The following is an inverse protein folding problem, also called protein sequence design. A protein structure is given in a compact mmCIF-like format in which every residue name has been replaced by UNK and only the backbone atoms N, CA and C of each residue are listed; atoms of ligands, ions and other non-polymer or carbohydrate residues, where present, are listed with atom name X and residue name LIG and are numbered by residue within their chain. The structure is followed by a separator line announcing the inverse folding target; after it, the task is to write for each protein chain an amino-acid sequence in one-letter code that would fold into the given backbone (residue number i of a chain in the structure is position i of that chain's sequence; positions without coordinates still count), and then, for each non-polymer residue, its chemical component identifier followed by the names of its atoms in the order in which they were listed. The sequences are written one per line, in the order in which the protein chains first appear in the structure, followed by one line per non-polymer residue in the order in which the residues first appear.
data_IF_912565873117
#
_entry.id   IF_912565873117
#
_cell.length_a   1.000
_cell.length_b   1.000
_cell.length_c   1.000
_cell.angle_alpha   90.00
_cell.angle_beta   90.00
_cell.angle_gamma   90.00
#
_symmetry.space_group_name_H-M   'P 1'
#
loop_
_entity.id
_entity.type
_entity.pdbx_description
1 polymer ?
#
# COMPACT_ATOMS: atom_id res chain seq x y z
N UNK A 1 16.73 16.78 -48.00
CA UNK A 1 15.74 16.99 -47.22
C UNK A 1 15.23 15.13 -47.45
N UNK A 2 15.45 15.18 -45.82
CA UNK A 2 15.21 13.37 -45.43
C UNK A 2 13.87 13.31 -44.81
N UNK A 3 13.14 12.15 -45.74
CA UNK A 3 11.96 11.92 -45.47
C UNK A 3 12.10 10.96 -44.59
N UNK A 4 11.41 11.45 -42.98
CA UNK A 4 11.25 10.25 -41.77
C UNK A 4 10.03 9.10 -42.04
N UNK A 5 11.16 8.33 -42.08
CA UNK A 5 10.21 6.27 -42.36
C UNK A 5 9.31 6.46 -41.40
N UNK A 6 8.34 6.09 -41.60
CA UNK A 6 6.93 5.89 -40.54
C UNK A 6 7.67 4.73 -40.33
N UNK A 7 7.73 3.82 -39.05
CA UNK A 7 8.13 2.81 -38.28
C UNK A 7 6.73 1.75 -38.41
N UNK A 8 5.77 1.48 -39.22
CA UNK A 8 4.78 1.23 -39.46
C UNK A 8 4.78 0.19 -40.45
N UNK A 9 6.02 -0.04 -40.76
CA UNK A 9 5.87 -1.35 -42.46
C UNK A 9 5.93 -2.76 -41.57
N UNK A 10 4.40 -3.30 -42.44
CA UNK A 10 3.92 -4.75 -42.13
C UNK A 10 3.23 -5.06 -40.48
N UNK A 11 2.28 -4.86 -40.09
CA UNK A 11 1.83 -5.52 -38.87
C UNK A 11 1.63 -6.89 -39.06
N UNK A 12 1.81 -8.30 -40.18
CA UNK A 12 2.24 -9.86 -39.87
C UNK A 12 3.63 -9.38 -38.89
N UNK A 13 4.73 -9.10 -39.45
CA UNK A 13 5.98 -8.93 -38.53
C UNK A 13 5.73 -8.54 -36.94
N UNK A 14 4.80 -7.47 -37.09
CA UNK A 14 4.65 -6.90 -35.24
C UNK A 14 4.34 -7.95 -34.22
N UNK A 15 3.07 -8.70 -35.25
CA UNK A 15 2.61 -10.35 -34.63
C UNK A 15 2.80 -11.14 -34.24
N UNK A 16 4.26 -11.38 -34.87
CA UNK A 16 4.89 -12.46 -35.04
C UNK A 16 6.15 -12.67 -33.88
N UNK A 17 6.62 -11.05 -33.91
CA UNK A 17 7.81 -10.78 -32.53
C UNK A 17 6.48 -10.41 -31.27
N UNK A 18 5.60 -9.93 -31.09
CA UNK A 18 4.69 -10.20 -30.40
C UNK A 18 4.50 -11.78 -29.90
N UNK A 19 4.10 -12.55 -30.74
CA UNK A 19 3.92 -14.17 -30.68
C UNK A 19 5.74 -14.80 -29.46
N UNK A 20 6.69 -14.01 -30.33
CA UNK A 20 7.67 -14.51 -29.98
C UNK A 20 7.91 -14.42 -28.53
N UNK A 21 7.95 -13.15 -28.08
CA UNK A 21 8.17 -12.33 -26.71
C UNK A 21 7.02 -12.94 -25.56
N UNK A 22 6.18 -13.37 -26.08
CA UNK A 22 5.18 -13.77 -24.95
C UNK A 22 5.56 -15.10 -24.29
N UNK A 23 5.29 -15.91 -25.96
CA UNK A 23 5.99 -17.39 -25.44
C UNK A 23 7.16 -17.18 -24.44
N UNK A 24 8.32 -16.68 -25.00
CA UNK A 24 9.74 -16.58 -24.00
C UNK A 24 9.17 -16.10 -22.61
N UNK A 25 8.21 -15.40 -22.21
CA UNK A 25 7.71 -14.49 -20.97
C UNK A 25 7.21 -15.65 -20.07
N UNK A 26 6.41 -16.63 -21.01
CA UNK A 26 5.31 -17.62 -20.39
C UNK A 26 6.43 -18.72 -19.68
N UNK A 27 7.85 -19.30 -20.96
CA UNK A 27 8.71 -19.69 -20.33
C UNK A 27 9.49 -19.39 -19.45
N UNK A 28 9.44 -18.13 -18.83
CA UNK A 28 10.04 -17.33 -17.39
C UNK A 28 9.50 -16.93 -16.40
N UNK A 29 8.13 -16.84 -16.44
CA UNK A 29 7.34 -16.63 -15.25
C UNK A 29 6.96 -17.69 -14.10
N UNK A 30 7.28 -17.27 -12.96
CA UNK A 30 7.04 -18.38 -12.04
C UNK A 30 5.46 -18.70 -12.46
N UNK A 31 5.18 -20.41 -12.24
CA UNK A 31 3.27 -20.54 -11.82
C UNK A 31 2.97 -19.86 -10.80
N UNK A 32 1.98 -19.02 -11.25
CA UNK A 32 1.25 -18.31 -10.32
C UNK A 32 -0.31 -17.26 -10.60
N UNK A 33 0.79 -16.19 -11.11
CA UNK A 33 -0.41 -14.62 -10.89
C UNK A 33 -0.42 -13.96 -12.45
N UNK A 34 0.16 -14.57 -13.53
CA UNK A 34 0.36 -13.85 -14.80
C UNK A 34 0.31 -14.87 -15.92
N UNK A 35 0.72 -15.99 -15.75
CA UNK A 35 0.44 -17.15 -16.28
C UNK A 35 -0.63 -17.12 -17.29
N UNK A 36 -1.60 -17.00 -16.43
CA UNK A 36 -3.14 -18.02 -17.26
C UNK A 36 -3.49 -16.19 -18.00
N UNK A 37 -3.08 -15.28 -17.64
CA UNK A 37 -2.97 -13.22 -18.57
C UNK A 37 -2.21 -13.91 -19.90
N UNK A 38 -0.92 -14.04 -19.67
CA UNK A 38 0.06 -14.65 -20.84
C UNK A 38 -0.39 -15.33 -21.69
N UNK A 39 -1.30 -16.50 -21.35
CA UNK A 39 -1.77 -17.58 -22.19
C UNK A 39 -3.04 -16.41 -22.68
N UNK A 40 -4.39 -15.81 -21.82
CA UNK A 40 -5.10 -15.15 -22.61
C UNK A 40 -4.62 -14.48 -23.83
N UNK A 41 -3.83 -13.92 -23.44
CA UNK A 41 -2.85 -12.63 -24.79
C UNK A 41 -2.50 -13.52 -25.85
N UNK A 42 -1.91 -14.62 -25.27
CA UNK A 42 -1.30 -15.61 -26.88
C UNK A 42 -2.51 -16.37 -27.67
N UNK A 43 -3.74 -16.43 -27.22
CA UNK A 43 -5.25 -16.77 -27.13
C UNK A 43 -5.45 -15.54 -28.15
N UNK A 44 -5.50 -14.41 -27.78
CA UNK A 44 -5.98 -12.80 -28.37
C UNK A 44 -5.15 -12.72 -29.65
N UNK A 45 -3.45 -13.04 -29.18
CA UNK A 45 -2.97 -12.63 -30.85
C UNK A 45 -3.15 -13.88 -31.68
N UNK A 46 -3.44 -15.04 -31.64
CA UNK A 46 -3.58 -15.97 -31.94
C UNK A 46 -4.85 -15.71 -33.17
N UNK A 47 -6.31 -15.14 -32.57
CA UNK A 47 -7.06 -15.17 -32.96
C UNK A 47 -7.24 -13.61 -34.45
N UNK A 48 -6.57 -12.86 -34.11
CA UNK A 48 -6.43 -11.54 -34.70
C UNK A 48 -4.89 -12.00 -35.85
N UNK A 49 -4.35 -13.07 -35.36
CA UNK A 49 -3.48 -13.41 -36.30
C UNK A 49 -4.11 -14.08 -37.48
N UNK A 50 -4.81 -15.31 -36.99
CA UNK A 50 -5.84 -15.93 -38.12
C UNK A 50 -6.88 -15.31 -38.84
N UNK A 51 -7.48 -14.22 -38.14
CA UNK A 51 -8.25 -13.27 -38.62
C UNK A 51 -7.79 -12.40 -40.10
N UNK A 52 -6.38 -12.21 -39.68
CA UNK A 52 -5.56 -11.05 -40.66
C UNK A 52 -5.41 -12.01 -42.07
N UNK A 53 -5.05 -13.30 -41.34
CA UNK A 53 -4.32 -14.62 -42.82
C UNK A 53 -5.62 -15.23 -43.26
N UNK A 54 -6.80 -15.20 -42.70
CA UNK A 54 -8.12 -15.47 -43.68
C UNK A 54 -8.88 -14.14 -44.36
N UNK A 55 -8.27 -13.30 -44.00
CA UNK A 55 -9.24 -12.04 -44.83
C UNK A 55 -8.45 -12.23 -46.03
N UNK A 56 -9.21 -12.36 -46.81
CA UNK A 56 -8.88 -12.25 -48.48
C UNK A 56 -9.50 -10.68 -49.30
N UNK A 57 -9.56 -9.79 -47.95
CA UNK A 57 -11.19 -9.06 -48.85
C UNK A 57 -10.82 -7.08 -49.12
N UNK A 58 -11.10 -7.17 -50.50
CA UNK A 58 -10.69 -6.05 -51.04
C UNK A 58 -12.07 -4.51 -50.46
N UNK A 59 -11.24 -4.36 -48.86
CA UNK A 59 -11.99 -3.19 -48.71
C UNK A 59 -11.08 -2.50 -47.58
N UNK A 60 -10.81 -1.22 -48.22
CA UNK A 60 -9.98 -0.22 -47.23
C UNK A 60 -10.70 -0.23 -46.24
N UNK A 61 -11.98 0.15 -46.09
CA UNK A 61 -12.23 0.30 -44.73
C UNK A 61 -12.20 -1.12 -43.49
N UNK A 62 -11.89 -1.99 -44.06
CA UNK A 62 -12.30 -3.16 -42.93
C UNK A 62 -10.62 -3.47 -42.86
N UNK A 63 -9.52 -3.11 -44.00
CA UNK A 63 -8.26 -3.14 -43.73
C UNK A 63 -7.56 -2.13 -42.33
N UNK A 64 -8.47 -0.68 -42.87
CA UNK A 64 -8.36 0.30 -41.51
C UNK A 64 -8.39 -0.23 -40.27
N UNK A 65 -9.68 -0.70 -40.12
CA UNK A 65 -9.99 -1.57 -38.91
C UNK A 65 -9.70 -2.21 -38.24
N UNK A 66 -8.86 -3.71 -39.38
CA UNK A 66 -8.06 -4.14 -38.50
C UNK A 66 -6.39 -4.03 -38.08
N UNK A 67 -5.56 -3.24 -38.66
CA UNK A 67 -5.21 -2.40 -38.29
C UNK A 67 -4.87 -1.30 -37.37
N UNK A 68 -6.22 -0.77 -36.66
CA UNK A 68 -6.68 0.26 -35.61
C UNK A 68 -6.37 -1.27 -33.99
N UNK A 69 -7.59 -2.00 -34.87
CA UNK A 69 -7.39 -3.34 -33.77
C UNK A 69 -5.91 -4.15 -33.00
N UNK A 70 -5.59 -4.19 -34.47
CA UNK A 70 -3.95 -4.76 -34.40
C UNK A 70 -3.25 -3.99 -33.62
N UNK A 71 -3.28 -2.75 -33.40
CA UNK A 71 -2.78 -1.66 -32.92
C UNK A 71 -3.01 -1.35 -31.40
N UNK A 72 -3.90 -0.95 -31.28
CA UNK A 72 -4.89 -1.04 -29.69
C UNK A 72 -4.71 -2.64 -28.91
N UNK A 73 -4.47 -4.01 -29.56
CA UNK A 73 -3.87 -5.21 -28.97
C UNK A 73 -2.86 -4.99 -28.94
N UNK A 74 -1.64 -5.13 -30.18
CA UNK A 74 -0.39 -4.64 -29.47
C UNK A 74 0.02 -3.91 -28.33
N UNK A 75 -0.53 -2.47 -28.45
CA UNK A 75 0.09 -2.10 -27.40
C UNK A 75 -0.89 -2.38 -25.97
N UNK A 76 -1.86 -2.88 -25.93
CA UNK A 76 -2.30 -3.72 -24.72
C UNK A 76 -1.21 -4.86 -24.01
N UNK A 77 -1.27 -5.65 -25.06
CA UNK A 77 0.23 -6.48 -25.11
C UNK A 77 1.11 -6.33 -24.43
N UNK A 78 2.58 -5.31 -24.94
CA UNK A 78 3.13 -4.40 -24.33
C UNK A 78 2.95 -4.06 -23.31
N UNK A 79 1.77 -3.50 -22.72
CA UNK A 79 1.50 -3.04 -21.76
C UNK A 79 1.70 -3.79 -20.92
N UNK A 80 1.24 -5.08 -20.94
CA UNK A 80 1.37 -5.91 -20.40
C UNK A 80 2.19 -6.98 -19.65
N UNK A 81 2.90 -7.16 -20.55
CA UNK A 81 4.45 -7.81 -20.67
C UNK A 81 5.16 -6.89 -19.80
N UNK A 82 5.15 -4.99 -20.10
CA UNK A 82 5.50 -4.23 -18.88
C UNK A 82 5.52 -4.58 -17.68
N UNK A 83 4.07 -4.51 -17.45
CA UNK A 83 3.55 -5.16 -15.68
C UNK A 83 3.92 -6.41 -15.42
N UNK A 84 4.13 -7.34 -15.93
CA UNK A 84 4.75 -8.46 -15.28
C UNK A 84 6.35 -8.65 -15.39
N UNK A 85 7.54 -8.12 -16.28
CA UNK A 85 8.51 -7.64 -15.81
C UNK A 85 8.59 -6.59 -14.42
N UNK A 86 7.88 -5.67 -14.38
CA UNK A 86 7.78 -4.43 -13.92
C UNK A 86 7.48 -5.13 -11.53
N UNK A 87 6.21 -6.00 -12.16
CA UNK A 87 5.99 -6.85 -10.92
C UNK A 87 7.01 -7.58 -10.47
N UNK A 88 7.20 -8.49 -11.11
CA UNK A 88 8.68 -9.50 -11.09
C UNK A 88 9.75 -8.88 -10.29
N UNK A 89 10.61 -7.58 -10.87
CA UNK A 89 11.52 -6.97 -10.46
C UNK A 89 11.11 -6.87 -8.87
N UNK A 90 9.67 -5.65 -8.63
CA UNK A 90 9.23 -5.09 -7.51
C UNK A 90 9.23 -6.23 -6.42
N UNK A 91 8.18 -7.62 -6.12
CA UNK A 91 8.19 -8.99 -5.84
C UNK A 91 9.32 -9.26 -4.88
N UNK A 92 10.71 -9.20 -5.81
CA UNK A 92 11.80 -9.95 -5.33
C UNK A 92 12.39 -9.80 -4.15
N UNK A 93 11.97 -8.35 -3.80
CA UNK A 93 13.39 -7.20 -3.32
C UNK A 93 12.84 -7.42 -1.50
N UNK A 94 11.67 -7.66 -0.64
CA UNK A 94 10.91 -7.28 0.36
C UNK A 94 10.38 -8.26 1.24
N UNK A 95 10.62 -8.25 2.46
CA UNK A 95 10.32 -9.02 3.54
C UNK A 95 8.63 -8.41 3.80
N UNK A 96 7.76 -8.84 3.38
CA UNK A 96 6.74 -8.21 3.73
C UNK A 96 6.46 -7.89 4.99
N UNK A 97 5.44 -6.76 5.64
CA UNK A 97 5.07 -6.57 7.07
C UNK A 97 3.98 -7.46 6.91
N UNK A 98 3.67 -7.91 8.54
CA UNK A 98 2.59 -8.42 8.75
C UNK A 98 1.30 -7.67 8.69
N UNK A 99 1.15 -6.39 9.35
CA UNK A 99 0.39 -5.57 9.52
C UNK A 99 0.47 -4.37 8.66
N UNK A 100 -0.79 -3.93 7.78
CA UNK A 100 -0.82 -2.56 7.83
C UNK A 100 -1.36 -1.61 8.14
N UNK A 101 -1.41 0.02 8.70
CA UNK A 101 -1.38 1.12 9.46
C UNK A 101 -2.51 1.90 8.65
N UNK A 102 -3.55 1.97 8.89
CA UNK A 102 -4.24 3.81 8.09
C UNK A 102 -4.57 4.42 8.96
N UNK A 103 -3.92 5.81 8.69
CA UNK A 103 -4.91 6.63 9.65
C UNK A 103 -6.01 7.48 9.16
N UNK A 104 -7.42 7.72 9.20
CA UNK A 104 -7.85 7.90 8.54
C UNK A 104 -9.52 9.03 9.17
N UNK A 105 -10.11 9.87 8.66
CA UNK A 105 -11.74 10.44 8.75
C UNK A 105 -12.64 9.75 8.26
N UNK A 106 -13.90 9.34 9.34
CA UNK A 106 -15.00 8.73 9.01
C UNK A 106 -16.21 9.49 9.31
N UNK A 107 -17.20 9.87 8.37
CA UNK A 107 -18.99 10.42 8.91
C UNK A 107 -19.85 9.91 8.65
N UNK A 108 -19.88 9.27 9.77
CA UNK A 108 -20.85 7.81 9.62
C UNK A 108 -20.85 7.03 10.65
N UNK A 109 -22.05 6.28 11.17
CA UNK A 109 -22.26 5.29 11.98
C UNK A 109 -21.50 3.99 11.39
N UNK A 110 -21.28 3.55 12.07
CA UNK A 110 -20.25 2.10 11.76
C UNK A 110 -18.75 2.26 11.52
N UNK A 111 -18.62 0.78 11.08
CA UNK A 111 -17.06 0.86 10.18
C UNK A 111 -16.98 1.54 8.72
N UNK A 112 -15.25 2.48 8.94
CA UNK A 112 -15.14 3.08 7.56
C UNK A 112 -14.91 1.97 6.34
N UNK A 113 -15.55 2.76 5.36
CA UNK A 113 -15.44 1.90 3.79
C UNK A 113 -14.33 2.45 3.27
N UNK A 114 -13.09 1.10 3.37
CA UNK A 114 -11.47 1.95 2.94
C UNK A 114 -11.71 1.54 0.97
N UNK A 115 -12.21 2.40 0.38
CA UNK A 115 -12.50 2.63 -0.79
C UNK A 115 -11.46 3.74 -1.53
N UNK A 116 -10.45 4.06 -2.37
CA UNK A 116 -9.93 4.79 -3.39
C UNK A 116 -11.59 5.92 -3.76
N UNK A 117 -10.96 6.80 -4.17
CA UNK A 117 -12.04 8.22 -4.28
C UNK A 117 -12.54 7.59 -6.14
N UNK A 118 -11.55 7.08 -6.90
CA UNK A 118 -11.95 6.46 -8.17
C UNK A 118 -11.86 4.59 -8.02
N UNK A 119 -13.06 4.17 -8.43
CA UNK A 119 -12.94 3.02 -9.06
C UNK A 119 -11.77 2.53 -9.75
N UNK A 120 -11.24 1.82 -9.39
CA UNK A 120 -10.10 1.02 -10.10
C UNK A 120 -9.69 -0.41 -9.65
N UNK A 121 -10.29 -1.40 -10.22
CA UNK A 121 -9.32 -2.88 -10.07
C UNK A 121 -8.14 -2.77 -10.80
N UNK A 122 -7.14 -3.47 -10.26
CA UNK A 122 -5.70 -4.26 -10.88
C UNK A 122 -6.16 -5.47 -11.72
N UNK A 123 -6.57 -5.19 -12.39
CA UNK A 123 -7.01 -6.27 -13.35
C UNK A 123 -6.41 -6.76 -14.60
N UNK A 124 -6.77 -7.59 -15.56
CA UNK A 124 -6.02 -7.68 -16.32
C UNK A 124 -6.68 -6.05 -17.61
N UNK A 125 -7.38 -5.82 -17.55
CA UNK A 125 -8.51 -4.84 -18.10
C UNK A 125 -7.15 -3.73 -18.07
N UNK A 126 -6.91 -3.40 -16.91
CA UNK A 126 -6.58 -2.05 -16.11
C UNK A 126 -4.97 -2.16 -16.52
N UNK A 127 -3.97 -3.16 -16.83
CA UNK A 127 -3.13 -3.37 -17.20
C UNK A 127 -2.52 -3.64 -18.67
N UNK A 128 -3.84 -3.69 -19.66
CA UNK A 128 -3.47 -3.80 -20.56
C UNK A 128 -4.26 -1.98 -21.49
N UNK A 129 -4.79 -1.37 -20.56
CA UNK A 129 -4.95 0.20 -21.04
C UNK A 129 -3.73 0.77 -20.50
N UNK A 130 -3.60 0.86 -19.17
CA UNK A 130 -2.42 1.78 -18.14
C UNK A 130 -0.93 1.48 -18.85
N UNK A 131 -0.01 2.07 -19.13
CA UNK A 131 1.50 1.43 -19.10
C UNK A 131 2.13 2.02 -18.00
N UNK A 132 2.89 1.30 -17.69
CA UNK A 132 3.65 1.97 -15.82
C UNK A 132 4.00 3.23 -15.88
N UNK A 133 4.40 4.07 -16.41
CA UNK A 133 4.55 5.66 -16.55
C UNK A 133 3.41 6.00 -16.34
N UNK A 134 2.27 5.64 -16.94
CA UNK A 134 1.45 6.53 -16.40
C UNK A 134 0.72 6.16 -15.23
N UNK A 135 0.82 5.13 -14.60
CA UNK A 135 0.88 4.60 -13.40
C UNK A 135 1.43 4.98 -12.56
N UNK A 136 3.04 5.47 -12.66
CA UNK A 136 4.10 6.21 -11.91
C UNK A 136 3.30 7.70 -11.76
N UNK A 137 3.15 8.58 -12.57
CA UNK A 137 2.81 9.72 -12.96
C UNK A 137 1.45 9.44 -11.96
N UNK A 138 0.58 8.80 -12.04
CA UNK A 138 -0.83 8.39 -10.75
C UNK A 138 -0.06 8.43 -9.61
N UNK A 139 0.55 7.55 -9.34
CA UNK A 139 1.50 7.58 -7.99
C UNK A 139 1.88 8.86 -7.80
N UNK A 140 2.91 9.57 -8.42
CA UNK A 140 3.32 10.94 -7.90
C UNK A 140 2.42 12.09 -7.68
N UNK A 141 1.03 11.66 -8.41
CA UNK A 141 -0.10 12.81 -7.92
C UNK A 141 -0.90 12.59 -6.87
N UNK A 142 -0.99 10.91 -6.14
CA UNK A 142 -1.05 10.32 -5.44
C UNK A 142 -0.22 10.92 -3.80
N UNK A 143 1.02 11.14 -4.01
CA UNK A 143 2.05 11.00 -3.07
C UNK A 143 1.53 12.00 -2.46
N UNK A 144 1.69 13.93 -3.82
CA UNK A 144 1.51 14.95 -3.46
C UNK A 144 0.45 15.52 -3.53
N UNK A 145 -0.93 14.52 -3.10
CA UNK A 145 -2.20 15.11 -3.13
C UNK A 145 -2.50 16.19 -1.94
N UNK A 146 -2.09 15.76 -1.01
CA UNK A 146 -2.19 16.73 -0.08
C UNK A 146 -1.59 18.32 0.05
N UNK A 147 -0.46 18.19 -0.41
CA UNK A 147 0.25 19.53 -1.06
C UNK A 147 -0.67 20.18 -1.66
N UNK A 148 -1.09 19.80 -2.58
CA UNK A 148 -1.63 20.33 -3.74
C UNK A 148 -3.14 20.68 -3.63
N UNK A 149 -3.95 19.81 -2.55
CA UNK A 149 -5.08 20.07 -2.48
C UNK A 149 -4.91 21.42 -1.36
N UNK A 150 -4.07 21.45 -0.64
CA UNK A 150 -3.73 22.98 0.31
C UNK A 150 -3.54 24.26 -0.97
N UNK A 151 -2.59 23.86 -1.38
CA UNK A 151 -2.13 24.80 -2.67
C UNK A 151 -3.43 25.51 -3.72
N UNK A 152 -4.30 24.76 -4.02
CA UNK A 152 -5.45 24.68 -5.09
C UNK A 152 -7.21 24.92 -4.34
N UNK A 153 -6.93 23.96 -2.88
CA UNK A 153 -8.40 24.15 -2.83
C UNK A 153 -9.03 23.27 -3.11
N UNK A 154 -8.50 22.36 -4.26
CA UNK A 154 -9.31 21.32 -5.14
C UNK A 154 -8.85 19.95 -4.73
N UNK A 155 -10.09 19.07 -4.70
CA UNK A 155 -9.61 17.44 -4.39
C UNK A 155 -9.31 17.00 -5.20
N UNK A 156 -8.04 16.13 -4.98
CA UNK A 156 -7.85 15.50 -5.78
C UNK A 156 -7.66 13.95 -5.73
N UNK A 157 -8.79 13.15 -6.79
CA UNK A 157 -9.48 12.56 -6.86
C UNK A 157 -8.09 11.29 -7.19
N UNK A 158 -7.73 9.82 -6.42
CA UNK A 158 -7.13 9.20 -6.83
C UNK A 158 -7.19 7.69 -6.87
N UNK A 159 -6.99 6.45 -7.63
CA UNK A 159 -7.42 5.35 -7.58
C UNK A 159 -6.59 4.51 -6.17
N UNK A 160 -5.50 5.48 -5.61
CA UNK A 160 -5.27 4.37 -4.61
C UNK A 160 -5.08 4.83 -2.90
N UNK A 161 -5.04 3.32 -2.49
CA UNK A 161 -5.12 3.93 -1.16
C UNK A 161 -4.26 3.76 0.04
N UNK A 162 -3.17 4.54 0.93
CA UNK A 162 -2.48 5.11 1.51
C UNK A 162 -2.46 3.99 2.63
N UNK A 163 -1.60 3.16 3.22
CA UNK A 163 -1.22 2.74 4.24
C UNK A 163 0.25 2.73 4.57
N UNK A 164 0.71 2.50 5.63
CA UNK A 164 1.91 2.50 6.60
C UNK A 164 2.32 1.14 7.34
N UNK A 165 3.02 0.21 7.42
CA UNK A 165 3.57 -0.52 8.46
C UNK A 165 4.26 0.07 9.81
N UNK A 166 4.59 1.29 9.65
CA UNK A 166 4.84 2.46 10.66
C UNK A 166 3.63 2.63 12.04
N UNK A 167 3.18 1.77 12.56
CA UNK A 167 2.20 2.22 13.66
C UNK A 167 2.45 3.64 14.00
N UNK A 168 3.54 3.88 14.59
CA UNK A 168 3.43 5.24 15.53
C UNK A 168 3.42 6.14 14.56
N UNK A 169 4.10 6.22 13.34
CA UNK A 169 3.43 7.57 12.58
C UNK A 169 2.28 7.40 12.26
N UNK A 170 1.58 6.23 11.80
CA UNK A 170 0.31 6.17 11.93
C UNK A 170 -0.88 6.50 12.83
N UNK A 171 -0.38 6.54 14.11
CA UNK A 171 -1.42 6.96 15.62
C UNK A 171 -0.95 8.49 15.71
N UNK A 172 0.14 8.97 14.76
CA UNK A 172 0.67 10.32 15.10
C UNK A 172 -0.39 11.62 14.08
N UNK A 173 -0.55 10.65 13.23
CA UNK A 173 -0.99 11.26 11.83
C UNK A 173 -2.92 11.21 12.27
N UNK A 174 -3.51 9.99 12.85
CA UNK A 174 -4.69 9.89 13.12
C UNK A 174 -5.03 10.77 14.38
N UNK A 175 -4.32 11.00 15.02
CA UNK A 175 -4.16 12.46 16.31
C UNK A 175 -4.26 14.02 15.53
N UNK A 176 -3.38 13.79 14.67
CA UNK A 176 -3.61 15.11 13.84
C UNK A 176 -4.49 15.35 13.26
N UNK A 177 -5.61 14.50 12.23
CA UNK A 177 -6.53 14.25 12.21
C UNK A 177 -7.83 14.70 13.16
N UNK A 178 -7.55 13.64 13.87
CA UNK A 178 -8.89 14.07 14.94
C UNK A 178 -8.32 15.61 15.65
N UNK A 179 -7.40 15.90 15.79
CA UNK A 179 -7.35 17.87 16.17
C UNK A 179 -7.72 18.44 15.50
N UNK A 180 -7.62 18.48 14.06
CA UNK A 180 -7.61 19.35 12.77
C UNK A 180 -9.52 18.92 12.51
N UNK A 181 -9.98 17.88 13.13
CA UNK A 181 -11.44 17.48 12.78
C UNK A 181 -12.01 17.41 14.21
N UNK A 182 -12.17 17.80 14.96
CA UNK A 182 -12.65 17.24 16.47
C UNK A 182 -14.25 16.75 16.26
N UNK A 183 -14.73 17.12 15.20
CA UNK A 183 -16.51 16.84 14.97
C UNK A 183 -16.35 15.39 14.37
N UNK A 184 -15.31 15.07 13.78
CA UNK A 184 -15.24 13.92 13.16
C UNK A 184 -15.02 12.83 13.75
N UNK A 185 -15.11 11.34 13.10
CA UNK A 185 -14.67 10.31 13.73
C UNK A 185 -13.41 10.19 12.82
N UNK A 186 -12.01 10.51 13.29
CA UNK A 186 -11.10 9.95 13.57
C UNK A 186 -10.55 8.86 14.22
N UNK A 187 -9.21 8.11 13.04
CA UNK A 187 -9.01 6.62 14.13
C UNK A 187 -7.84 6.29 13.09
N UNK A 188 -7.49 4.79 13.49
CA UNK A 188 -6.43 4.02 12.90
C UNK A 188 -7.44 3.24 12.40
N UNK A 189 -6.95 1.91 11.78
CA UNK A 189 -7.27 0.95 10.06
C UNK A 189 -6.05 -0.26 10.31
N UNK A 190 -6.26 -0.98 11.26
CA UNK A 190 -5.05 -2.24 11.03
C UNK A 190 -5.50 -3.18 10.04
N UNK A 191 -4.96 -3.38 9.07
CA UNK A 191 -5.24 -4.62 7.98
C UNK A 191 -4.21 -5.90 8.10
N UNK A 192 -4.56 -6.97 8.24
CA UNK A 192 -3.79 -8.12 7.57
C UNK A 192 -2.82 -8.34 6.13
N UNK A 193 -2.15 -7.87 5.81
CA UNK A 193 -1.79 -7.88 4.78
C UNK A 193 -1.70 -9.66 4.25
N UNK A 194 -1.06 -10.67 4.74
CA UNK A 194 -1.57 -12.06 4.01
C UNK A 194 -3.28 -12.03 3.58
N UNK A 195 -4.40 -11.57 4.10
CA UNK A 195 -5.81 -11.52 4.25
C UNK A 195 -5.90 -10.72 2.28
N UNK A 196 -4.99 -9.50 2.41
CA UNK A 196 -5.58 -8.07 1.76
C UNK A 196 -5.09 -8.94 0.75
N UNK A 197 -3.67 -9.48 0.57
CA UNK A 197 -2.75 -10.07 -0.29
C UNK A 197 -3.67 -11.69 -1.51
N UNK A 198 -4.60 -11.81 -0.88
CA UNK A 198 -5.42 -13.23 -0.91
C UNK A 198 -6.72 -12.43 -1.68
N UNK A 199 -7.11 -11.33 -1.83
CA UNK A 199 -7.82 -10.92 -2.47
C UNK A 199 -7.48 -10.10 -3.92
N UNK A 200 -8.50 -11.13 -5.41
CA UNK A 200 -7.98 -11.01 -6.63
C UNK A 200 -8.43 -9.32 -7.31
N UNK A 201 -9.40 -8.68 -6.14
CA UNK A 201 -9.42 -7.36 -6.64
C UNK A 201 -8.89 -6.32 -6.19
N UNK A 202 -7.69 -6.48 -5.36
CA UNK A 202 -6.66 -5.66 -4.55
C UNK A 202 -5.36 -5.91 -5.06
N UNK A 203 -4.57 -5.08 -5.66
CA UNK A 203 -3.01 -5.09 -5.45
C UNK A 203 -2.56 -3.95 -4.40
N UNK A 204 -1.44 -4.33 -4.15
CA UNK A 204 -0.53 -3.92 -2.94
C UNK A 204 0.71 -3.55 -3.14
N UNK A 205 1.26 -2.10 -3.65
CA UNK A 205 1.97 -1.46 -3.51
C UNK A 205 3.38 -1.34 -2.71
N UNK A 206 4.58 -1.64 -2.20
CA UNK A 206 5.35 -0.94 -1.24
C UNK A 206 6.31 -0.20 -2.33
N UNK A 207 5.82 1.32 -2.32
CA UNK A 207 6.03 2.26 -2.53
C UNK A 207 8.24 2.15 -3.20
N UNK A 208 8.82 2.16 -1.66
CA UNK A 208 10.11 1.79 -1.99
C UNK A 208 10.72 0.48 -3.11
N UNK A 209 10.19 -0.55 -3.14
CA UNK A 209 10.29 -0.80 -4.25
C UNK A 209 10.04 -0.83 -5.67
N UNK A 210 9.05 0.11 -5.86
CA UNK A 210 8.93 0.85 -7.00
C UNK A 210 10.07 2.36 -7.41
N UNK A 211 10.29 2.76 -6.13
CA UNK A 211 11.36 3.53 -6.47
C UNK A 211 13.05 3.42 -6.62
N UNK A 212 12.71 2.02 -6.40
CA UNK A 212 14.44 1.63 -6.38
C UNK A 212 14.45 1.18 -7.88
N UNK A 213 13.30 0.35 -8.20
CA UNK A 213 12.99 0.03 -9.87
C UNK A 213 13.67 1.27 -10.46
N UNK A 214 12.77 2.14 -10.37
CA UNK A 214 12.76 3.50 -11.01
C UNK A 214 14.36 4.02 -10.92
N UNK A 215 15.09 3.89 -10.12
CA UNK A 215 16.47 3.97 -9.91
C UNK A 215 17.49 3.01 -10.90
N UNK A 216 16.96 2.09 -10.61
CA UNK A 216 17.53 0.70 -11.72
C UNK A 216 17.64 1.06 -12.92
N UNK A 217 15.97 1.66 -13.82
CA UNK A 217 15.89 2.18 -15.15
C UNK A 217 16.23 3.79 -15.07
N UNK A 218 16.84 3.98 -14.19
CA UNK A 218 17.32 5.72 -14.45
C UNK A 218 16.34 6.72 -14.71
N UNK A 219 15.00 6.59 -14.18
CA UNK A 219 13.88 7.21 -14.48
C UNK A 219 13.03 7.55 -12.91
N UNK A 220 14.35 7.67 -11.89
CA UNK A 220 14.01 8.96 -10.78
C UNK A 220 13.25 9.75 -10.36
N UNK A 221 13.65 10.59 -11.55
CA UNK A 221 12.89 11.64 -11.86
C UNK A 221 11.12 12.22 -12.20
N UNK A 222 10.81 10.47 -12.92
CA UNK A 222 9.02 10.75 -12.81
C UNK A 222 8.36 10.80 -11.43
N UNK A 223 8.92 10.97 -10.08
CA UNK A 223 8.36 11.23 -9.25
C UNK A 223 9.14 12.19 -8.07
N UNK A 224 8.65 13.72 -7.99
CA UNK A 224 9.68 14.56 -7.20
C UNK A 224 10.46 13.68 -5.90
N UNK A 225 11.45 14.51 -6.04
CA UNK A 225 12.44 14.33 -4.94
C UNK A 225 12.17 13.73 -3.57
N UNK A 226 11.22 15.33 -3.10
CA UNK A 226 10.77 15.33 -1.74
C UNK A 226 9.81 14.40 -1.88
N UNK A 227 8.45 14.02 -2.89
CA UNK A 227 8.03 13.15 -2.44
C UNK A 227 8.20 11.65 -2.48
N UNK A 228 9.47 10.99 -3.09
CA UNK A 228 10.19 9.95 -2.62
C UNK A 228 10.37 9.76 -1.28
N UNK A 229 11.15 11.47 -0.68
CA UNK A 229 11.60 11.52 0.80
C UNK A 229 10.99 10.32 1.66
N UNK A 230 9.77 11.56 1.11
CA UNK A 230 8.63 11.72 2.29
C UNK A 230 8.32 10.19 2.20
N UNK A 231 7.70 9.33 0.70
CA UNK A 231 7.58 8.00 0.96
C UNK A 231 7.99 7.11 1.37
N UNK A 232 9.36 7.33 1.75
CA UNK A 232 10.89 6.46 2.43
C UNK A 232 10.18 6.82 3.82
N UNK A 233 10.27 7.78 3.93
CA UNK A 233 10.06 7.89 5.42
C UNK A 233 9.20 7.74 6.55
N UNK A 234 7.86 7.20 5.85
CA UNK A 234 6.67 6.76 6.24
C UNK A 234 6.29 5.29 5.78
N UNK A 235 7.81 5.07 4.69
CA UNK A 235 7.91 3.00 4.68
C UNK A 235 6.05 3.27 3.71
N UNK A 236 5.93 3.87 2.62
CA UNK A 236 4.93 4.03 2.57
C UNK A 236 4.11 2.75 1.27
N UNK A 237 2.75 2.13 1.90
CA UNK A 237 2.35 1.37 0.83
C UNK A 237 1.04 1.86 0.32
N UNK A 238 1.26 1.75 -1.28
CA UNK A 238 -0.78 1.85 -1.60
C UNK A 238 -1.03 0.55 -2.30
N UNK A 239 -2.63 0.56 -1.82
CA UNK A 239 -3.17 0.04 -2.51
C UNK A 239 -4.10 0.26 -4.01
N UNK A 240 -4.68 -0.14 -4.89
CA UNK A 240 -5.49 -0.21 -6.33
C UNK A 240 -6.33 -0.80 -6.57
N UNK A 241 -7.53 -0.54 -5.85
CA UNK A 241 -8.56 -1.26 -5.78
C UNK A 241 -9.16 -1.04 -4.14
N UNK A 242 -10.21 -1.62 -4.04
CA UNK A 242 -11.13 -1.33 -2.78
C UNK A 242 -10.34 -2.04 -1.87
N UNK A 243 -10.33 -2.25 -0.34
CA UNK A 243 -9.63 -2.88 0.60
C UNK A 243 -10.48 -3.47 1.42
N UNK A 244 -10.72 -4.98 0.92
CA UNK A 244 -11.82 -5.98 1.69
C UNK A 244 -12.03 -6.13 2.82
N UNK A 245 -13.30 -6.00 3.65
CA UNK A 245 -13.85 -6.27 4.75
C UNK A 245 -13.42 -7.25 5.45
N UNK A 246 -12.63 -8.58 5.04
CA UNK A 246 -12.26 -9.49 5.60
C UNK A 246 -10.37 -9.42 5.86
N UNK A 247 -10.09 -8.25 5.45
CA UNK A 247 -8.18 -7.80 5.66
C UNK A 247 -8.38 -7.11 6.26
N UNK A 248 -9.79 -6.44 6.96
CA UNK A 248 -9.83 -5.19 8.16
C UNK A 248 -9.92 -6.04 9.34
N UNK A 249 -8.11 -6.25 10.21
CA UNK A 249 -8.32 -6.79 11.24
C UNK A 249 -9.23 -5.51 12.48
N UNK A 250 -9.01 -4.40 12.48
CA UNK A 250 -9.64 -3.43 13.35
C UNK A 250 -9.66 -2.40 13.03
N UNK A 251 -10.55 -1.68 13.05
CA UNK A 251 -10.83 0.05 13.04
C UNK A 251 -11.28 0.65 14.52
N UNK A 252 -9.99 1.30 14.98
CA UNK A 252 -10.18 2.08 16.63
C UNK A 252 -10.66 3.47 16.38
N UNK A 253 -11.67 4.13 16.94
CA UNK A 253 -11.95 5.60 17.18
C UNK A 253 -10.40 6.47 17.76
N UNK A 254 -10.50 7.03 17.75
CA UNK A 254 -9.47 8.19 18.30
C UNK A 254 -9.60 8.13 19.73
N UNK A 255 -11.27 8.33 20.64
CA UNK A 255 -11.46 8.03 21.77
C UNK A 255 -11.65 6.90 22.28
N UNK A 256 -11.08 5.72 21.82
CA UNK A 256 -11.04 4.42 21.91
C UNK A 256 -9.24 4.60 22.93
N UNK A 257 -8.35 5.28 22.35
CA UNK A 257 -7.34 5.70 22.05
C UNK A 257 -6.89 7.16 23.19
N UNK A 258 -7.13 7.74 23.26
CA UNK A 258 -7.13 9.12 23.89
C UNK A 258 -8.48 9.66 24.32
N UNK A 259 -8.41 11.17 25.69
CA UNK A 259 -7.33 10.57 26.79
C UNK A 259 -7.51 9.09 27.53
N UNK A 260 -6.33 8.31 27.54
CA UNK A 260 -6.34 7.18 28.61
C UNK A 260 -5.17 7.48 29.74
N UNK A 261 -5.33 7.53 31.07
CA UNK A 261 -4.57 7.36 31.74
C UNK A 261 -3.66 6.14 31.52
N UNK A 262 -3.91 5.16 31.06
CA UNK A 262 -3.61 3.46 31.17
C UNK A 262 -2.98 3.14 30.02
N UNK A 263 -3.15 3.75 29.04
CA UNK A 263 -2.28 3.32 27.65
C UNK A 263 -0.88 4.75 27.14
N UNK A 264 -0.32 4.33 26.08
CA UNK A 264 0.54 5.22 25.45
C UNK A 264 0.53 6.86 25.37
N UNK A 265 -0.98 6.76 24.90
CA UNK A 265 -1.39 8.01 24.61
C UNK A 265 -1.86 8.97 25.57
N UNK A 266 -0.98 9.68 26.51
CA UNK A 266 -1.77 9.98 27.05
C UNK A 266 -1.85 11.53 26.98
N UNK A 267 -2.04 12.75 28.14
CA UNK A 267 -2.21 13.99 27.64
C UNK A 267 -1.16 14.76 27.45
N UNK A 268 0.16 14.01 27.53
CA UNK A 268 1.52 14.57 26.93
C UNK A 268 2.39 14.11 25.93
N UNK A 269 1.30 13.47 25.07
CA UNK A 269 1.20 12.93 23.88
C UNK A 269 1.24 13.82 22.83
N UNK A 270 2.00 14.19 22.41
CA UNK A 270 2.09 15.49 21.43
C UNK A 270 1.84 15.02 20.03
N UNK A 271 0.52 15.66 19.35
CA UNK A 271 0.07 15.68 17.69
C UNK A 271 1.05 16.51 17.05
N UNK A 272 2.24 15.46 16.35
CA UNK A 272 2.92 16.58 15.21
C UNK A 272 2.63 16.00 13.56
N UNK A 273 2.66 16.76 12.86
CA UNK A 273 2.73 16.76 11.79
C UNK A 273 3.77 16.01 10.48
N UNK A 274 5.18 15.80 11.49
CA UNK A 274 5.80 14.50 11.14
C UNK A 274 6.76 14.06 12.43
N UNK A 275 7.51 12.93 12.22
CA UNK A 275 8.18 12.24 13.80
C UNK A 275 9.15 13.61 14.20
N UNK A 276 9.85 14.06 13.13
CA UNK A 276 10.94 14.48 13.90
C UNK A 276 10.46 16.38 14.16
N UNK A 277 9.34 16.47 14.54
CA UNK A 277 9.00 17.49 14.81
C UNK A 277 8.26 16.85 16.10
N UNK A 278 6.98 16.11 16.10
CA UNK A 278 7.11 15.59 17.56
C UNK A 278 8.46 14.87 18.32
N UNK A 279 9.98 14.55 18.00
CA UNK A 279 10.68 13.97 19.04
C UNK A 279 11.60 15.46 19.35
N UNK A 280 11.43 16.44 18.50
CA UNK A 280 11.65 17.89 19.52
C UNK A 280 11.31 18.69 20.41
N UNK A 281 9.89 18.22 20.37
CA UNK A 281 9.01 18.65 21.59
C UNK A 281 8.47 17.61 22.57
N UNK A 282 8.60 16.48 22.55
CA UNK A 282 8.44 15.50 23.73
C UNK A 282 9.26 15.59 24.49
N UNK A 283 8.03 15.73 25.35
CA UNK A 283 9.00 16.09 26.84
C UNK A 283 8.86 14.69 27.40
N UNK A 284 10.25 13.97 27.63
CA UNK A 284 10.54 12.69 28.74
C UNK A 284 9.85 12.41 30.24
N UNK A 285 8.42 11.53 30.47
CA UNK A 285 8.01 11.12 31.50
C UNK A 285 8.73 9.31 31.81
N UNK A 286 9.90 9.35 32.84
CA UNK A 286 10.63 8.92 34.22
C UNK A 286 9.61 7.60 34.27
N UNK A 287 9.14 6.41 34.11
CA UNK A 287 8.43 5.55 34.65
C UNK A 287 8.68 4.27 34.81
N UNK A 288 8.35 3.59 36.35
CA UNK A 288 8.88 2.14 36.16
C UNK A 288 8.32 1.18 35.34
N UNK A 289 9.56 0.04 35.43
CA UNK A 289 9.11 -0.81 34.77
C UNK A 289 7.55 -1.62 34.56
N UNK A 290 7.30 -1.51 35.71
CA UNK A 290 6.03 -2.27 35.36
C UNK A 290 4.88 -1.12 35.17
N UNK A 291 4.61 0.20 35.40
CA UNK A 291 3.73 0.83 34.62
C UNK A 291 4.13 1.14 32.89
N UNK A 292 5.34 1.12 32.68
CA UNK A 292 5.48 0.71 31.21
C UNK A 292 4.85 -0.45 30.39
N UNK A 293 5.11 -1.62 31.15
CA UNK A 293 4.98 -2.61 31.06
C UNK A 293 3.41 -2.94 30.61
N UNK A 294 2.42 -2.37 31.59
CA UNK A 294 1.13 -1.85 31.62
C UNK A 294 0.49 -1.54 30.90
N UNK A 295 1.38 0.21 30.33
CA UNK A 295 0.53 1.09 29.33
C UNK A 295 0.82 0.41 28.15
N UNK A 296 1.86 -0.35 27.89
CA UNK A 296 2.47 -1.04 26.37
C UNK A 296 1.24 -2.08 26.53
N UNK A 297 1.04 -2.74 27.37
CA UNK A 297 0.07 -3.95 27.50
C UNK A 297 -1.20 -3.81 26.75
N UNK A 298 -1.69 -2.76 27.68
CA UNK A 298 -3.17 -1.87 27.30
C UNK A 298 -3.57 -1.05 26.08
N UNK A 299 -2.44 -0.34 25.47
CA UNK A 299 -2.20 -0.16 24.30
C UNK A 299 -2.51 -0.97 23.25
N UNK A 300 -1.49 -2.30 23.27
CA UNK A 300 -1.65 -3.55 23.29
C UNK A 300 -2.99 -4.45 22.77
N UNK A 301 -3.77 -4.70 23.62
CA UNK A 301 -5.37 -4.59 23.85
C UNK A 301 -5.68 -3.52 23.41
N UNK A 302 -5.76 -2.66 23.73
CA UNK A 302 -6.68 -1.33 22.59
C UNK A 302 -6.63 -1.63 21.01
N UNK A 303 -5.56 -2.18 20.71
CA UNK A 303 -5.35 -2.35 19.50
C UNK A 303 -5.80 -3.61 19.03
N UNK A 304 -5.35 -4.76 19.74
CA UNK A 304 -5.86 -6.30 19.22
C UNK A 304 -7.71 -6.30 19.34
N UNK A 305 -8.21 -5.76 20.80
CA UNK A 305 -9.70 -5.85 20.82
C UNK A 305 -9.95 -7.06 21.41
N UNK A 306 -11.06 -7.81 21.06
CA UNK A 306 -11.27 -9.31 21.43
C UNK A 306 -10.40 -9.93 21.09
N UNK A 307 -9.38 -9.71 20.46
CA UNK A 307 -8.15 -10.76 19.72
C UNK A 307 -7.19 -10.81 20.58
N UNK A 308 -7.03 -11.87 21.60
CA UNK A 308 -6.06 -12.03 22.21
C UNK A 308 -4.84 -12.67 21.74
N UNK A 309 -4.95 -13.47 20.82
CA UNK A 309 -3.73 -13.80 19.89
C UNK A 309 -3.32 -12.67 19.31
N UNK A 310 -3.79 -11.55 19.12
CA UNK A 310 -2.90 -10.30 18.51
C UNK A 310 -2.57 -9.53 19.51
N UNK A 311 -2.31 -9.59 20.56
CA UNK A 311 -1.72 -8.67 20.87
C UNK A 311 -0.08 -8.71 21.39
N UNK A 312 0.33 -9.89 21.74
CA UNK A 312 1.35 -10.45 21.23
C UNK A 312 2.53 -9.36 20.20
N UNK A 313 2.15 -9.83 18.84
CA UNK A 313 2.37 -9.70 17.92
C UNK A 313 2.39 -7.94 17.84
N UNK A 314 1.23 -7.23 17.90
CA UNK A 314 0.92 -5.79 18.25
C UNK A 314 1.90 -4.65 19.00
N UNK A 315 1.87 -5.59 21.12
CA UNK A 315 2.78 -4.52 21.62
C UNK A 315 4.42 -4.60 20.96
N UNK A 316 4.99 -5.61 20.42
CA UNK A 316 5.88 -6.11 19.14
C UNK A 316 6.43 -4.71 18.74
N UNK A 317 5.75 -4.30 18.04
CA UNK A 317 5.28 -3.29 16.71
C UNK A 317 5.08 -2.13 17.58
N UNK A 318 4.96 -2.06 18.99
CA UNK A 318 4.71 -0.75 19.63
C UNK A 318 6.61 -0.33 20.06
N UNK A 319 7.04 -1.66 20.46
CA UNK A 319 8.02 -1.76 21.60
C UNK A 319 9.14 -1.11 19.82
N UNK A 320 8.86 -1.66 19.11
CA UNK A 320 10.28 -1.31 18.03
C UNK A 320 10.58 0.41 17.69
N UNK A 321 9.92 1.19 18.17
CA UNK A 321 11.19 2.26 18.21
C UNK A 321 11.51 3.01 19.47
N UNK A 322 11.44 1.74 20.28
CA UNK A 322 11.85 2.14 21.96
C UNK A 322 10.83 2.83 22.47
N UNK A 323 10.67 2.96 24.17
CA UNK A 323 9.68 3.86 24.68
C UNK A 323 9.92 4.79 24.78
N UNK A 324 11.42 5.72 24.80
CA UNK A 324 11.57 7.06 24.66
C UNK A 324 10.34 7.94 23.57
N UNK A 325 10.51 6.91 22.51
CA UNK A 325 9.96 7.33 21.42
C UNK A 325 8.21 7.70 22.00
N UNK A 326 7.62 6.98 22.71
CA UNK A 326 6.53 7.37 23.00
C UNK A 326 6.60 8.31 24.09
N UNK A 327 7.55 9.20 24.49
CA UNK A 327 7.81 9.93 25.85
C UNK A 327 8.15 9.78 26.99
N UNK A 328 8.48 8.50 27.28
CA UNK A 328 9.00 7.82 28.31
C UNK A 328 10.24 7.21 28.20
N UNK A 329 10.86 7.47 29.09
CA UNK A 329 12.07 6.99 30.03
C UNK A 329 12.34 6.00 31.13
N UNK A 330 12.85 5.07 31.36
CA UNK A 330 13.16 4.44 32.17
C UNK A 330 14.50 3.97 32.38
N UNK A 331 14.73 3.35 33.92
CA UNK A 331 16.00 2.79 33.91
C UNK A 331 16.50 1.52 33.55
N UNK A 332 15.55 0.91 33.53
CA UNK A 332 15.72 -0.93 32.84
C UNK A 332 15.63 -0.53 31.33
N UNK A 333 16.80 -1.47 30.90
CA UNK A 333 16.96 -1.60 29.16
C UNK A 333 15.60 -2.06 28.62
N UNK A 334 15.86 -1.87 27.06
CA UNK A 334 14.10 -2.00 26.29
C UNK A 334 14.12 -3.66 26.25
N UNK A 335 15.11 -4.75 26.57
CA UNK A 335 15.77 -5.77 26.63
C UNK A 335 14.57 -6.02 27.85
N UNK A 336 14.72 -5.52 28.91
CA UNK A 336 14.34 -5.75 30.04
C UNK A 336 12.77 -5.48 30.09
N UNK A 337 12.34 -4.58 29.33
CA UNK A 337 10.87 -4.75 29.00
C UNK A 337 10.56 -5.42 28.17
N UNK A 338 11.18 -5.79 27.15
CA UNK A 338 10.65 -6.86 26.32
C UNK A 338 10.51 -7.89 27.13
N UNK A 339 11.58 -8.79 27.96
CA UNK A 339 11.19 -10.06 28.42
C UNK A 339 10.45 -9.86 29.62
N UNK A 340 10.27 -8.92 30.15
CA UNK A 340 9.14 -8.59 31.27
C UNK A 340 7.61 -9.11 30.69
N UNK A 341 7.45 -7.92 29.36
CA UNK A 341 5.98 -8.30 28.48
C UNK A 341 5.87 -9.52 28.25
N UNK A 342 6.95 -10.11 27.65
CA UNK A 342 6.89 -11.48 26.96
C UNK A 342 6.14 -12.44 28.22
N UNK A 343 6.59 -12.22 29.19
CA UNK A 343 6.84 -13.38 30.97
C UNK A 343 4.99 -13.03 31.02
N UNK A 344 4.71 -11.83 31.05
CA UNK A 344 3.03 -11.31 31.35
C UNK A 344 2.63 -11.73 30.17
N UNK A 345 3.01 -11.86 28.64
CA UNK A 345 1.81 -12.08 27.54
C UNK A 345 1.79 -13.52 27.26
N UNK A 346 3.04 -14.49 27.15
CA UNK A 346 3.42 -16.34 27.18
C UNK A 346 2.64 -16.62 28.40
N UNK A 347 2.68 -16.25 29.17
CA UNK A 347 1.76 -16.95 30.59
C UNK A 347 -0.07 -17.74 30.16
N UNK A 348 -0.14 -18.46 30.33
CA UNK A 348 -1.81 -18.69 29.83
C UNK A 348 -2.43 -18.46 30.86
N UNK A 349 -2.35 -17.17 31.21
CA UNK A 349 -3.12 -16.72 31.95
C UNK A 349 -3.65 -15.08 31.73
N UNK A 350 -4.04 -15.09 30.05
CA UNK A 350 -5.17 -13.98 29.43
C UNK A 350 -6.23 -14.16 30.57
N UNK A 351 -6.81 -15.59 31.16
CA UNK A 351 -7.66 -15.41 31.96
C UNK A 351 -7.60 -14.12 33.78
N UNK A 352 -6.76 -14.34 33.93
CA UNK A 352 -6.24 -13.33 35.09
C UNK A 352 -5.90 -11.61 34.21
N UNK A 353 -5.76 -11.38 33.48
CA UNK A 353 -5.96 -10.23 32.36
C UNK A 353 -7.62 -9.38 32.61
N UNK A 354 -7.80 -10.53 32.48
CA UNK A 354 -9.46 -9.96 32.49
C UNK A 354 -10.13 -9.74 33.80
N UNK A 355 -9.35 -9.73 34.98
CA UNK A 355 -9.66 -9.40 36.19
C UNK A 355 -9.22 -8.63 36.62
N UNK A 356 -8.16 -7.84 36.08
CA UNK A 356 -7.79 -6.38 35.92
C UNK A 356 -8.80 -5.17 35.83
N UNK A 357 -9.74 -5.80 36.29
CA UNK A 357 -10.87 -4.23 36.59
C UNK A 357 -9.66 -2.81 37.74
N UNK A 358 -9.66 -2.01 36.62
CA UNK A 358 -9.52 -0.65 37.16
C UNK A 358 -10.68 0.22 36.30
#
# INVERSE_FOLDING_TARGET
MAEEGSVFRQPRLILHDMHYEIQHQISKVSPGNYQDELKAMEKSLSTITTEYESDLVDSSEQEIRLKIDASTTGKGIKNVLEWAKFIDTIDSTSSEPEYLFRACRHMGKGYPIFAPDRDETFNLECRRAKSIDEFIKDLARHLGKTEKEKETGIKVETYFVSMSPILEWTVHRAGRIWNDHPNENAGLAIFDVKKLRQNSDTAIFHVRDILEYLIQQRQEQLIPQHLQQWARNCDEYVSVGKLPGNGLVRWLEWKELYPSPVTLISSTFVWSYTLAKFREVVSQQELELEDICNRVIEFGKALAGPEDGLILPLVLLILKPGIRFWGFSTRPSEDAIMARIRGLVNDADLQKIAQLKI
#
